data_IF_536524637156
#
_entry.id   IF_536524637156
#
_cell.length_a   1.000
_cell.length_b   1.000
_cell.length_c   1.000
_cell.angle_alpha   90.00
_cell.angle_beta   90.00
_cell.angle_gamma   90.00
#
_symmetry.space_group_name_H-M   'P 1'
#
loop_
_entity.id
_entity.type
_entity.pdbx_description
1 polymer ?
#
# COMPACT_ATOMS: atom_id res chain seq x y z
N UNK A 1 -8.73 26.32 22.82
CA UNK A 1 -7.68 25.42 22.87
C UNK A 1 -6.86 26.25 21.85
N UNK A 2 -5.61 24.83 21.82
CA UNK A 2 -4.76 24.99 20.19
C UNK A 2 -4.68 24.52 19.43
N UNK A 3 -4.86 25.45 17.87
CA UNK A 3 -4.63 24.99 16.55
C UNK A 3 -3.22 24.11 15.91
N UNK A 4 -3.17 22.38 15.58
CA UNK A 4 -2.32 22.08 14.76
C UNK A 4 -2.86 22.27 13.28
N UNK A 5 -2.27 22.78 12.25
CA UNK A 5 -2.11 22.91 11.07
C UNK A 5 -0.92 21.71 10.60
N UNK A 6 -1.37 20.90 9.48
CA UNK A 6 -0.26 20.01 8.66
C UNK A 6 -0.82 20.70 7.22
N UNK A 7 0.44 21.35 7.05
CA UNK A 7 0.27 21.97 5.92
C UNK A 7 0.74 20.53 4.35
N UNK A 8 0.94 20.96 3.31
CA UNK A 8 1.18 19.64 2.35
C UNK A 8 1.76 18.80 2.55
N UNK A 9 2.51 18.00 1.88
CA UNK A 9 3.57 16.70 2.05
C UNK A 9 4.33 17.27 1.08
N UNK A 10 5.71 17.53 1.12
CA UNK A 10 6.75 17.73 0.21
C UNK A 10 7.37 16.52 0.23
N UNK A 11 7.08 15.48 0.65
CA UNK A 11 7.69 14.27 0.40
C UNK A 11 6.83 12.88 1.25
N UNK A 12 6.51 11.76 0.03
CA UNK A 12 5.20 10.99 0.49
C UNK A 12 4.32 11.78 0.06
N UNK A 13 3.07 11.16 0.75
CA UNK A 13 1.55 11.49 0.03
C UNK A 13 0.56 10.85 1.78
N UNK A 14 1.58 10.42 3.10
CA UNK A 14 0.81 10.12 4.18
C UNK A 14 1.55 10.41 5.18
N UNK A 15 0.42 11.25 5.98
CA UNK A 15 1.35 11.52 7.72
C UNK A 15 0.48 11.38 8.32
N UNK A 16 0.92 11.46 9.77
CA UNK A 16 0.16 10.17 10.62
C UNK A 16 -0.02 11.56 11.82
N UNK A 17 -1.09 11.78 12.34
CA UNK A 17 -1.48 12.58 13.74
C UNK A 17 -1.77 11.63 14.56
N UNK A 18 -1.32 11.73 15.68
CA UNK A 18 -1.53 10.98 17.10
C UNK A 18 -2.43 11.42 17.72
N UNK A 19 -2.77 10.99 18.83
CA UNK A 19 -2.97 11.90 20.17
C UNK A 19 -3.11 10.57 21.50
N UNK A 20 -2.34 11.26 22.66
CA UNK A 20 -2.16 10.65 23.63
C UNK A 20 -3.49 9.74 24.51
N UNK A 21 -3.88 9.01 24.74
CA UNK A 21 -5.00 7.92 24.56
C UNK A 21 -5.72 7.38 23.34
N UNK A 22 -5.26 8.12 22.21
CA UNK A 22 -6.41 7.80 21.07
C UNK A 22 -7.07 8.02 21.03
N UNK A 23 -7.72 8.24 19.60
CA UNK A 23 -9.06 8.34 19.14
C UNK A 23 -10.22 7.46 19.63
N UNK A 24 -11.46 7.58 20.27
CA UNK A 24 -12.22 6.98 20.95
C UNK A 24 -13.12 6.96 20.09
N UNK A 25 -13.59 6.98 18.87
CA UNK A 25 -14.07 6.38 18.16
C UNK A 25 -15.18 5.13 18.07
N UNK A 26 -16.36 4.33 17.70
CA UNK A 26 -16.62 2.95 18.33
C UNK A 26 -15.63 2.27 17.12
N UNK A 27 -15.53 0.95 17.66
CA UNK A 27 -15.09 -0.17 16.91
C UNK A 27 -15.82 -0.79 15.57
N UNK A 28 -15.77 -1.25 14.52
CA UNK A 28 -16.13 -1.72 14.14
C UNK A 28 -15.47 -3.63 13.12
N UNK A 29 -16.33 -4.51 13.89
CA UNK A 29 -14.95 -5.68 13.69
C UNK A 29 -13.67 -5.65 14.72
N UNK A 30 -13.87 -5.00 15.77
CA UNK A 30 -12.90 -4.64 16.87
C UNK A 30 -11.62 -3.68 16.30
N UNK A 31 -11.59 -3.20 15.08
CA UNK A 31 -10.86 -2.46 14.87
C UNK A 31 -11.69 -0.82 14.16
N UNK A 32 -10.91 -0.10 14.33
CA UNK A 32 -11.08 1.74 14.07
C UNK A 32 -10.45 2.22 12.85
N UNK A 33 -9.89 1.14 11.70
CA UNK A 33 -9.53 1.50 10.91
C UNK A 33 -10.52 1.53 9.52
N UNK A 34 -10.23 2.77 8.86
CA UNK A 34 -11.24 2.75 7.29
C UNK A 34 -11.49 2.43 6.73
N UNK A 35 -12.05 1.30 6.00
CA UNK A 35 -11.79 0.55 4.46
C UNK A 35 -12.30 1.57 3.75
N UNK A 36 -11.95 1.88 2.66
CA UNK A 36 -12.01 2.55 1.39
C UNK A 36 -12.64 1.19 0.28
N UNK A 37 -12.98 0.01 0.50
CA UNK A 37 -13.15 -0.83 -0.45
C UNK A 37 -14.77 -1.32 -0.10
N UNK A 38 -14.60 -1.83 1.16
CA UNK A 38 -16.09 -2.31 2.14
C UNK A 38 -16.76 -1.08 2.72
N UNK A 39 -16.68 -0.11 2.75
CA UNK A 39 -16.90 1.47 3.49
C UNK A 39 -17.19 0.42 5.59
N UNK A 40 -16.28 -0.22 5.54
CA UNK A 40 -16.27 -0.76 7.18
C UNK A 40 -15.22 0.81 8.01
N UNK A 41 -15.87 0.78 9.22
CA UNK A 41 -14.98 1.59 10.16
C UNK A 41 -15.55 3.16 10.30
N UNK A 42 -15.01 3.69 10.69
CA UNK A 42 -15.28 5.05 10.89
C UNK A 42 -15.32 5.85 9.84
N UNK A 43 -16.46 7.07 9.21
CA UNK A 43 -16.26 7.45 7.75
C UNK A 43 -14.42 8.32 7.74
N UNK A 44 -14.43 8.72 6.32
CA UNK A 44 -13.81 9.35 6.07
C UNK A 44 -14.14 11.06 7.23
N UNK A 45 -13.02 11.82 7.55
CA UNK A 45 -12.96 13.31 8.55
C UNK A 45 -13.77 14.22 7.17
N UNK A 46 -14.34 14.60 7.96
CA UNK A 46 -14.98 16.43 7.29
C UNK A 46 -14.91 17.64 8.13
N UNK A 47 -14.93 18.46 7.41
CA UNK A 47 -15.41 19.82 8.34
C UNK A 47 -15.93 19.86 9.40
N UNK A 48 -15.61 20.16 10.44
CA UNK A 48 -16.49 20.19 11.99
C UNK A 48 -16.42 19.14 13.14
N UNK A 49 -16.12 17.76 12.09
CA UNK A 49 -15.84 16.60 12.34
C UNK A 49 -15.20 16.49 14.21
N UNK A 50 -16.34 15.92 15.02
CA UNK A 50 -15.81 16.44 16.30
C UNK A 50 -15.15 14.36 17.04
N UNK A 51 -14.13 14.36 17.72
CA UNK A 51 -13.41 12.98 17.85
C UNK A 51 -13.28 13.13 18.69
N UNK A 52 -13.85 12.08 19.96
CA UNK A 52 -13.44 12.04 21.41
C UNK A 52 -12.08 11.46 21.28
N UNK A 53 -11.29 11.86 22.38
CA UNK A 53 -10.15 11.27 22.65
C UNK A 53 -9.73 10.16 23.74
N UNK A 54 -9.52 9.34 23.52
CA UNK A 54 -9.46 8.20 24.84
C UNK A 54 -8.86 8.76 26.19
N UNK A 55 -9.20 8.19 27.10
CA UNK A 55 -8.35 8.63 28.42
C UNK A 55 -6.70 8.06 28.22
N UNK A 56 -5.64 9.35 28.65
CA UNK A 56 -4.49 8.70 28.32
C UNK A 56 -4.31 8.34 29.93
N UNK A 57 -3.49 6.67 29.81
CA UNK A 57 -2.86 6.23 31.07
C UNK A 57 -1.60 6.43 31.39
N UNK A 58 -0.88 7.91 30.64
CA UNK A 58 0.29 8.30 30.50
C UNK A 58 -0.03 9.78 30.99
N UNK A 59 1.04 10.30 32.24
CA UNK A 59 1.48 11.67 31.62
C UNK A 59 1.92 12.23 30.81
N UNK A 60 1.80 13.87 30.99
CA UNK A 60 2.38 14.58 30.39
C UNK A 60 4.18 13.88 29.80
N UNK A 61 4.61 13.59 28.10
CA UNK A 61 5.50 12.63 28.39
C UNK A 61 7.12 13.44 29.19
N UNK A 62 7.94 12.43 30.01
CA UNK A 62 8.83 13.13 30.70
C UNK A 62 10.12 13.70 29.69
N UNK A 63 9.92 13.47 28.53
CA UNK A 63 10.75 13.72 27.36
C UNK A 63 10.21 14.49 26.20
N UNK A 64 11.02 15.45 25.76
CA UNK A 64 11.22 15.81 24.56
C UNK A 64 11.51 14.77 23.31
N UNK A 65 10.20 15.04 22.45
CA UNK A 65 10.04 13.51 21.65
C UNK A 65 10.91 13.26 20.72
N UNK A 66 11.55 12.21 20.97
CA UNK A 66 12.59 11.31 20.34
C UNK A 66 12.50 11.73 18.97
N UNK A 67 13.29 12.57 18.11
CA UNK A 67 12.72 13.45 16.47
C UNK A 67 13.80 11.93 16.28
N UNK A 68 12.99 10.89 15.64
CA UNK A 68 13.05 9.71 14.89
C UNK A 68 13.19 10.15 13.39
N UNK A 69 14.56 10.13 12.97
CA UNK A 69 14.93 10.59 10.94
C UNK A 69 13.93 9.99 10.30
N UNK A 70 13.26 10.30 9.56
CA UNK A 70 13.00 9.55 8.76
C UNK A 70 13.36 10.08 7.35
N UNK A 71 13.73 9.05 6.73
CA UNK A 71 14.51 9.63 5.85
C UNK A 71 13.86 9.42 4.02
N UNK A 72 12.41 9.55 4.36
CA UNK A 72 11.63 10.24 3.13
C UNK A 72 11.72 8.81 2.46
N UNK A 73 10.79 9.09 1.71
CA UNK A 73 10.68 8.12 -0.10
C UNK A 73 12.25 8.34 -0.65
N UNK A 74 12.70 7.35 -1.28
CA UNK A 74 13.99 8.06 -2.21
C UNK A 74 13.01 8.47 -3.55
N UNK A 75 14.12 9.08 -4.47
CA UNK A 75 13.25 9.52 -5.62
C UNK A 75 13.15 8.37 -7.18
N UNK A 76 13.32 7.10 -6.46
CA UNK A 76 13.04 6.06 -7.02
C UNK A 76 12.32 4.80 -6.01
N UNK A 77 11.09 4.16 -6.09
CA UNK A 77 10.35 2.73 -5.15
C UNK A 77 11.05 1.90 -5.90
N UNK A 78 12.16 1.35 -5.30
CA UNK A 78 12.23 -0.31 -5.61
C UNK A 78 11.68 -1.22 -4.47
N UNK A 79 10.38 -2.21 -5.29
CA UNK A 79 9.43 -3.16 -4.94
C UNK A 79 10.26 -4.50 -5.05
N UNK A 80 10.84 -5.22 -4.25
CA UNK A 80 11.09 -6.29 -4.12
C UNK A 80 10.09 -7.41 -4.32
N UNK A 81 10.74 -8.27 -5.47
CA UNK A 81 9.22 -9.20 -5.40
C UNK A 81 9.46 -10.65 -5.77
N UNK A 82 8.80 -11.61 -4.79
CA UNK A 82 9.15 -12.67 -4.84
C UNK A 82 8.33 -13.42 -5.79
N UNK A 83 8.37 -13.96 -6.82
CA UNK A 83 7.54 -14.69 -7.97
C UNK A 83 6.93 -15.46 -7.18
N UNK A 84 5.26 -15.73 -7.71
CA UNK A 84 4.37 -16.68 -7.96
C UNK A 84 3.39 -15.85 -6.99
N UNK A 85 2.07 -16.11 -6.74
CA UNK A 85 1.96 -17.87 -7.30
C UNK A 85 1.55 -18.52 -8.61
N UNK A 86 1.20 -17.36 -9.27
CA UNK A 86 0.92 -17.69 -10.71
C UNK A 86 1.95 -17.05 -11.59
N UNK A 87 2.91 -17.29 -11.76
CA UNK A 87 4.16 -16.76 -12.70
C UNK A 87 3.81 -17.57 -13.88
N UNK A 88 3.89 -18.88 -13.67
CA UNK A 88 3.42 -19.73 -14.65
C UNK A 88 2.07 -19.18 -15.79
N UNK A 89 1.39 -17.81 -15.31
CA UNK A 89 0.74 -17.54 -16.19
C UNK A 89 1.30 -16.69 -17.32
N UNK A 90 2.63 -16.29 -17.07
CA UNK A 90 3.02 -15.45 -17.83
C UNK A 90 4.38 -15.71 -19.01
N UNK A 91 4.56 -14.92 -20.25
CA UNK A 91 6.01 -15.44 -20.39
C UNK A 91 6.60 -16.47 -19.96
N UNK A 92 7.76 -17.06 -20.49
CA UNK A 92 8.90 -17.94 -19.91
C UNK A 92 9.88 -16.12 -19.57
N UNK A 93 10.72 -15.58 -18.44
CA UNK A 93 11.11 -14.32 -18.25
C UNK A 93 10.27 -13.38 -18.29
N UNK A 94 8.79 -13.36 -17.74
CA UNK A 94 8.38 -11.99 -17.52
C UNK A 94 8.39 -11.58 -15.80
N UNK A 95 9.01 -12.29 -15.29
CA UNK A 95 9.40 -11.92 -13.82
C UNK A 95 10.96 -10.95 -14.14
N UNK A 96 11.34 -11.32 -15.33
CA UNK A 96 12.84 -10.37 -15.59
C UNK A 96 12.16 -9.46 -16.60
N UNK A 97 11.28 -9.51 -16.99
CA UNK A 97 11.01 -8.29 -18.03
C UNK A 97 10.56 -7.02 -17.22
N UNK A 98 9.61 -7.94 -15.72
CA UNK A 98 8.96 -6.78 -15.12
C UNK A 98 9.75 -5.94 -14.24
N UNK A 99 11.09 -7.03 -14.05
CA UNK A 99 11.89 -6.31 -13.30
C UNK A 99 13.05 -4.90 -13.89
N UNK A 100 12.95 -5.57 -15.56
CA UNK A 100 13.70 -4.22 -16.51
C UNK A 100 12.66 -3.12 -16.64
N UNK A 101 11.28 -3.06 -16.76
CA UNK A 101 10.48 -2.38 -16.73
C UNK A 101 10.67 -1.14 -15.92
N UNK A 102 10.22 -0.29 -16.51
CA UNK A 102 10.40 1.30 -15.85
C UNK A 102 8.93 1.45 -15.17
N UNK A 103 8.81 1.74 -14.44
CA UNK A 103 6.99 2.11 -14.42
C UNK A 103 7.21 3.48 -13.31
N UNK A 104 6.12 3.66 -13.44
CA UNK A 104 5.85 5.23 -12.59
C UNK A 104 4.26 4.80 -11.65
N UNK A 105 4.00 5.88 -10.33
CA UNK A 105 2.89 5.14 -9.82
C UNK A 105 1.51 5.71 -10.91
N UNK A 106 0.79 5.40 -10.68
CA UNK A 106 -0.88 6.03 -12.04
C UNK A 106 -1.42 6.77 -10.88
N UNK A 107 -1.77 8.24 -11.06
CA UNK A 107 -2.84 9.24 -10.38
C UNK A 107 -3.76 7.94 -9.82
N UNK A 108 -4.39 7.09 -10.47
CA UNK A 108 -5.40 6.36 -10.16
C UNK A 108 -5.20 4.98 -8.46
N UNK A 109 -3.99 4.95 -8.33
CA UNK A 109 -3.31 4.94 -6.92
C UNK A 109 -4.29 5.04 -5.56
N UNK A 110 -4.23 4.41 -5.52
CA UNK A 110 -5.25 4.62 -3.78
C UNK A 110 -5.01 3.46 -2.37
N UNK A 111 -6.19 3.72 -1.39
CA UNK A 111 -5.32 2.46 -0.30
C UNK A 111 -5.61 1.70 -0.31
N UNK A 112 -6.48 0.65 -1.71
CA UNK A 112 -6.51 -0.81 -1.99
C UNK A 112 -5.33 -1.16 -3.38
N UNK A 113 -5.18 -0.36 -3.71
CA UNK A 113 -3.94 -0.55 -4.58
C UNK A 113 -3.01 0.50 -5.42
N UNK A 114 -1.45 0.29 -5.05
CA UNK A 114 -0.73 1.17 -6.37
C UNK A 114 -0.50 0.84 -7.75
N UNK A 115 -1.50 1.45 -8.47
CA UNK A 115 -1.09 1.15 -9.87
C UNK A 115 -0.21 1.51 -10.51
N UNK A 116 0.11 0.79 -11.88
CA UNK A 116 1.42 1.05 -12.40
C UNK A 116 0.91 1.87 -13.45
N UNK A 117 1.80 2.88 -14.27
CA UNK A 117 2.33 2.91 -15.94
C UNK A 117 3.31 2.41 -15.91
N UNK A 118 3.32 1.95 -17.17
CA UNK A 118 4.42 1.07 -17.98
C UNK A 118 4.44 0.25 -19.18
N UNK A 119 5.73 -0.53 -19.32
CA UNK A 119 5.56 -1.82 -20.19
C UNK A 119 4.04 -2.68 -19.75
N UNK A 120 3.33 -3.34 -20.32
CA UNK A 120 2.40 -4.35 -20.27
C UNK A 120 3.30 -5.48 -20.01
N UNK A 121 2.97 -6.50 -19.03
CA UNK A 121 3.64 -7.71 -18.70
C UNK A 121 2.67 -8.81 -19.83
N UNK A 122 3.41 -9.36 -20.47
CA UNK A 122 2.56 -10.51 -21.49
C UNK A 122 2.17 -11.49 -20.89
N UNK A 123 0.56 -11.83 -20.96
CA UNK A 123 0.29 -13.30 -20.09
C UNK A 123 0.08 -14.14 -21.31
N UNK A 124 0.34 -15.44 -21.35
CA UNK A 124 0.18 -16.80 -21.87
C UNK A 124 -1.24 -17.12 -22.02
N UNK A 125 -1.91 -17.41 -20.79
CA UNK A 125 -3.16 -17.82 -19.94
C UNK A 125 -4.06 -17.08 -20.35
N UNK A 126 -4.91 -16.82 -21.47
CA UNK A 126 -6.01 -16.00 -21.74
C UNK A 126 -7.21 -16.50 -20.75
N UNK A 127 -7.58 -17.80 -20.30
CA UNK A 127 -8.35 -18.04 -19.66
C UNK A 127 -8.59 -17.29 -18.15
N UNK A 128 -10.54 -17.82 -17.46
CA UNK A 128 -10.65 -17.16 -16.36
C UNK A 128 -9.84 -17.60 -15.32
N UNK A 129 -9.44 -16.66 -14.17
CA UNK A 129 -8.82 -17.29 -13.12
C UNK A 129 -9.89 -17.20 -11.71
N UNK A 130 -10.42 -18.69 -11.48
CA UNK A 130 -11.11 -18.99 -10.35
C UNK A 130 -10.30 -18.30 -9.36
N UNK A 131 -11.54 -16.92 -8.52
CA UNK A 131 -11.43 -16.30 -7.36
C UNK A 131 -10.45 -16.86 -6.93
N UNK A 132 -9.18 -16.40 -6.15
CA UNK A 132 -8.27 -17.38 -4.96
C UNK A 132 -8.11 -16.26 -3.94
N UNK A 133 -7.65 -16.67 -3.04
CA UNK A 133 -7.31 -15.40 -1.69
C UNK A 133 -6.12 -14.43 -2.12
N UNK A 134 -6.31 -12.93 -1.69
CA UNK A 134 -5.28 -12.24 -1.72
C UNK A 134 -4.56 -11.75 -0.43
N UNK A 135 -3.24 -11.13 -0.55
CA UNK A 135 -2.76 -11.07 0.30
C UNK A 135 -2.01 -9.19 0.21
N UNK A 136 -1.81 -8.55 1.06
CA UNK A 136 -1.15 -7.36 0.85
C UNK A 136 -0.11 -7.43 0.43
N UNK A 137 0.62 -6.83 -0.55
CA UNK A 137 1.76 -6.88 -1.57
C UNK A 137 1.54 -7.77 -2.66
N UNK A 138 0.33 -8.71 -2.82
CA UNK A 138 -0.17 -9.34 -4.43
C UNK A 138 0.07 -7.95 -5.29
N UNK A 139 0.87 -8.28 -6.12
CA UNK A 139 0.95 -8.08 -7.58
C UNK A 139 0.48 -8.55 -8.57
N UNK A 140 -0.85 -8.07 -8.58
CA UNK A 140 -1.75 -8.38 -9.75
C UNK A 140 -1.38 -7.90 -11.55
N UNK A 141 -1.61 -8.87 -12.18
CA UNK A 141 -1.54 -7.90 -13.54
C UNK A 141 -2.95 -8.63 -14.00
N UNK A 142 -3.69 -7.44 -14.25
CA UNK A 142 -5.13 -7.60 -14.63
C UNK A 142 -4.83 -7.36 -16.47
N UNK A 143 -6.37 -7.95 -17.00
CA UNK A 143 -6.44 -8.03 -19.01
C UNK A 143 -5.27 -6.96 -19.43
N UNK A 144 -5.15 -5.78 -18.91
CA UNK A 144 -4.41 -4.41 -19.80
C UNK A 144 -2.70 -4.59 -19.29
N UNK A 145 -2.43 -5.40 -18.77
CA UNK A 145 -1.00 -5.81 -18.55
C UNK A 145 -0.19 -5.27 -17.61
N UNK A 146 -0.78 -4.19 -17.08
CA UNK A 146 -0.29 -3.23 -15.51
C UNK A 146 -0.53 -4.32 -14.76
N UNK A 147 0.63 -4.08 -13.91
CA UNK A 147 0.56 -4.43 -12.44
C UNK A 147 0.00 -3.15 -11.26
N UNK A 148 -0.81 -4.25 -10.78
CA UNK A 148 -1.18 -3.22 -9.50
C UNK A 148 -0.79 -4.27 -8.10
N UNK A 149 -0.03 -3.18 -7.01
CA UNK A 149 0.52 -3.82 -6.13
C UNK A 149 -0.65 -3.68 -4.87
N UNK A 150 -1.25 -4.55 -4.61
CA UNK A 150 -2.15 -4.58 -3.09
C UNK A 150 -1.39 -3.96 -2.34
N UNK A 151 -2.08 -3.22 -1.38
CA UNK A 151 -1.71 -2.29 0.02
C UNK A 151 -3.11 -2.43 0.74
N UNK A 152 -3.59 -2.07 2.03
CA UNK A 152 -4.16 -2.01 3.09
C UNK A 152 -5.73 -2.45 2.72
N UNK A 153 -6.21 -1.75 1.96
CA UNK A 153 -8.32 -2.10 1.41
C UNK A 153 -8.06 -2.77 0.31
N UNK A 154 -6.78 -4.12 0.53
CA UNK A 154 -7.16 -4.74 -1.14
C UNK A 154 -8.20 -5.88 -0.81
N UNK A 155 -8.97 -6.18 -1.60
CA UNK A 155 -10.06 -7.17 -1.56
C UNK A 155 -10.04 -8.93 -0.99
N UNK A 156 -10.51 -9.46 -0.35
CA UNK A 156 -10.30 -11.06 0.56
C UNK A 156 -9.98 -11.75 -0.70
N UNK A 157 -10.26 -11.39 -2.26
CA UNK A 157 -10.45 -12.31 -3.02
C UNK A 157 -9.84 -11.57 -4.32
N UNK A 158 -9.38 -12.56 -5.39
CA UNK A 158 -9.41 -11.87 -6.94
C UNK A 158 -9.28 -12.69 -8.02
N UNK A 159 -10.02 -12.32 -9.15
CA UNK A 159 -9.95 -12.57 -10.01
C UNK A 159 -8.64 -13.29 -11.25
N UNK A 160 -7.19 -12.33 -10.74
CA UNK A 160 -6.49 -11.70 -11.84
C UNK A 160 -4.97 -12.43 -11.58
N UNK A 161 -4.33 -13.23 -12.07
CA UNK A 161 -3.30 -13.75 -11.93
C UNK A 161 -2.10 -12.90 -11.25
N UNK A 162 -1.81 -13.36 -9.99
CA UNK A 162 -0.50 -12.79 -9.32
C UNK A 162 0.50 -13.22 -9.89
N UNK A 163 1.91 -12.28 -10.37
CA UNK A 163 2.87 -12.42 -11.21
C UNK A 163 3.87 -12.89 -10.06
N UNK A 164 3.68 -12.12 -8.99
CA UNK A 164 4.43 -12.13 -7.16
C UNK A 164 4.10 -11.45 -5.85
N UNK A 165 4.44 -11.31 -5.24
CA UNK A 165 4.27 -10.95 -3.80
C UNK A 165 5.23 -10.13 -3.84
N UNK A 166 4.92 -8.69 -3.26
CA UNK A 166 5.49 -7.79 -2.26
C UNK A 166 5.75 -7.96 -0.82
N UNK A 167 7.25 -8.44 -0.41
CA UNK A 167 6.96 -8.47 1.01
C UNK A 167 6.10 -7.25 2.15
N UNK A 168 5.66 -7.41 3.06
CA UNK A 168 5.34 -6.35 3.70
C UNK A 168 6.43 -5.02 4.29
N UNK A 169 7.71 -5.72 4.49
CA UNK A 169 8.27 -4.90 5.07
C UNK A 169 8.73 -3.64 4.12
N UNK A 170 8.44 -3.74 2.47
CA UNK A 170 8.77 -3.03 1.55
C UNK A 170 6.83 -1.96 1.11
N UNK A 171 5.92 -2.56 2.14
CA UNK A 171 4.77 -1.84 1.03
C UNK A 171 4.87 -0.29 1.66
N UNK A 172 5.40 0.12 3.24
CA UNK A 172 5.61 1.47 3.35
C UNK A 172 6.27 2.40 2.36
N UNK A 173 6.63 1.89 1.97
CA UNK A 173 7.29 2.67 0.74
C UNK A 173 6.46 2.52 -0.45
N UNK A 174 5.75 1.94 -0.52
CA UNK A 174 4.67 1.92 -1.97
C UNK A 174 3.87 2.36 -1.49
N UNK A 175 3.20 3.00 -0.19
CA UNK A 175 2.14 3.06 0.26
C UNK A 175 2.19 5.02 0.66
N UNK A 176 3.64 5.65 0.21
CA UNK A 176 4.53 6.79 0.48
C UNK A 176 4.33 7.19 -0.83
N UNK A 177 4.56 6.14 -1.98
CA UNK A 177 4.41 6.58 -3.32
C UNK A 177 3.65 7.80 -3.87
N UNK A 178 4.20 8.89 -4.96
CA UNK A 178 3.18 9.80 -4.95
C UNK A 178 3.07 9.29 -6.56
N UNK A 179 1.96 10.10 -7.13
CA UNK A 179 1.60 9.61 -8.68
C UNK A 179 2.89 10.43 -9.83
N UNK A 180 3.10 9.76 -10.83
CA UNK A 180 4.57 10.22 -11.33
C UNK A 180 5.90 9.78 -10.58
N UNK A 181 5.90 8.98 -9.29
CA UNK A 181 7.17 8.27 -8.73
C UNK A 181 7.93 7.78 -9.51
N UNK A 182 9.14 7.21 -9.81
CA UNK A 182 9.60 6.49 -10.77
C UNK A 182 9.33 5.04 -9.87
N UNK A 183 9.29 3.67 -10.09
CA UNK A 183 8.90 2.22 -9.82
C UNK A 183 9.87 1.20 -10.72
N UNK A 184 10.23 0.21 -10.01
CA UNK A 184 10.96 -1.07 -10.71
C UNK A 184 10.54 -2.16 -9.31
N UNK A 185 10.60 -3.23 -10.24
CA UNK A 185 10.42 -4.51 -8.72
C UNK A 185 11.68 -4.83 -9.57
N UNK A 186 12.04 -5.47 -8.42
CA UNK A 186 13.42 -6.30 -7.92
C UNK A 186 13.16 -7.09 -7.39
N UNK A 187 13.65 -8.75 -8.26
CA UNK A 187 13.75 -9.79 -8.27
C UNK A 187 14.12 -10.05 -6.74
N UNK A 188 13.06 -10.84 -5.91
CA UNK A 188 13.72 -11.61 -4.75
C UNK A 188 13.84 -13.13 -4.44
N UNK A 189 14.64 -13.29 -3.56
CA UNK A 189 14.13 -14.68 -3.35
C UNK A 189 13.79 -15.20 -1.88
N UNK A 190 13.02 -16.04 -1.41
CA UNK A 190 12.61 -16.06 -0.26
C UNK A 190 13.78 -17.04 0.77
N UNK A 191 14.22 -15.74 1.72
CA UNK A 191 14.93 -16.35 2.71
C UNK A 191 14.28 -17.18 3.60
N UNK A 192 14.98 -18.87 4.06
CA UNK A 192 14.30 -19.45 4.48
C UNK A 192 14.33 -18.55 6.28
N UNK A 193 13.31 -18.84 6.63
CA UNK A 193 13.18 -18.79 8.35
C UNK A 193 13.88 -19.39 9.13
#
# INVERSE_FOLDING_TARGET
GAVLDVGTAERGVRAYVAFAGGLDVPAVLGSRATDLLSGLGPAPLSDGARLPLGESRFGPPPYTGDVLPYGGIGAEVVLPLLPGPRADWFAPGAVGALARGRYTVSPASNRIGLRTLGPPVERLRHEELPSEGMVSGSVQVPPDGRPVVFLADHPTTGGYPVIGVVPAAALPAAAQAAPGTPLRFAPAVRTPR
#
